data_IF_234561589946
#
_entry.id   IF_234561589946
#
_cell.length_a   1.000
_cell.length_b   1.000
_cell.length_c   1.000
_cell.angle_alpha   90.00
_cell.angle_beta   90.00
_cell.angle_gamma   90.00
#
_symmetry.space_group_name_H-M   'P 1'
#
loop_
_entity.id
_entity.type
_entity.pdbx_description
1 polymer ?
#
# COMPACT_ATOMS: atom_id res chain seq x y z
N UNK A 1 -11.13 6.21 22.08
CA UNK A 1 -10.31 5.32 21.69
C UNK A 1 -8.54 5.64 21.85
N UNK A 2 -7.69 4.93 21.94
CA UNK A 2 -6.16 5.47 22.19
C UNK A 2 -5.64 5.62 20.84
N UNK A 3 -4.47 6.57 21.25
CA UNK A 3 -4.08 6.91 19.99
C UNK A 3 -2.30 6.67 20.12
N UNK A 4 -1.83 6.00 18.97
CA UNK A 4 -0.55 5.38 19.34
C UNK A 4 0.26 5.17 17.94
N UNK A 5 1.55 5.12 17.64
CA UNK A 5 1.77 4.94 15.86
C UNK A 5 1.59 3.43 15.54
N UNK A 6 1.09 3.80 14.65
CA UNK A 6 1.24 2.37 13.71
C UNK A 6 2.48 1.76 13.72
N UNK A 7 2.64 0.56 14.06
CA UNK A 7 3.83 -0.59 13.90
C UNK A 7 3.74 -0.88 12.37
N UNK A 8 3.58 -0.34 11.24
CA UNK A 8 3.57 -0.87 10.09
C UNK A 8 4.68 0.47 9.46
N UNK A 9 3.73 1.54 9.70
CA UNK A 9 3.82 3.26 9.28
C UNK A 9 4.30 3.98 10.01
N UNK A 10 4.69 4.61 11.28
CA UNK A 10 5.00 5.06 12.39
C UNK A 10 3.97 6.38 12.63
N UNK A 11 2.80 5.90 11.31
CA UNK A 11 1.75 7.23 11.42
C UNK A 11 1.00 7.00 13.06
N UNK A 12 0.34 8.16 13.65
CA UNK A 12 -0.26 8.41 14.72
C UNK A 12 -1.75 8.05 14.33
N UNK A 13 -2.49 6.93 14.73
CA UNK A 13 -3.57 6.29 14.19
C UNK A 13 -4.16 5.97 15.87
N UNK A 14 -5.75 5.51 15.31
CA UNK A 14 -6.73 5.26 16.68
C UNK A 14 -5.60 3.40 16.87
N UNK A 15 -5.81 2.75 18.26
CA UNK A 15 -5.29 1.78 18.27
C UNK A 15 -6.30 1.07 19.72
N UNK A 16 -5.81 -0.42 19.25
CA UNK A 16 -6.84 -0.96 20.69
C UNK A 16 -6.08 -2.37 20.70
N UNK A 17 -5.58 -2.80 22.10
CA UNK A 17 -5.30 -3.92 22.12
C UNK A 17 -6.21 -5.27 22.68
N UNK A 18 -5.85 -5.91 22.10
CA UNK A 18 -6.45 -7.34 22.25
C UNK A 18 -6.02 -8.45 23.24
N UNK A 19 -6.30 -8.45 24.48
CA UNK A 19 -5.41 -8.80 25.22
C UNK A 19 -5.48 -10.58 25.42
N UNK A 20 -6.90 -10.86 24.53
CA UNK A 20 -7.09 -12.57 24.54
C UNK A 20 -6.84 -12.73 23.49
N UNK A 21 -6.21 -12.16 22.37
CA UNK A 21 -5.33 -12.94 21.36
C UNK A 21 -4.02 -12.32 20.99
N UNK A 22 -3.13 -11.54 22.25
CA UNK A 22 -2.03 -10.98 22.48
C UNK A 22 -1.70 -10.20 20.57
N UNK A 23 -2.59 -9.10 20.61
CA UNK A 23 -2.36 -8.74 19.59
C UNK A 23 -2.87 -7.18 19.58
N UNK A 24 -2.11 -6.22 18.85
CA UNK A 24 -2.44 -4.75 18.41
C UNK A 24 -3.33 -4.68 17.36
N UNK A 25 -4.13 -3.63 17.75
CA UNK A 25 -4.92 -3.85 16.36
C UNK A 25 -4.92 -1.89 15.93
N UNK A 26 -4.87 -1.65 14.78
CA UNK A 26 -4.93 0.02 14.58
C UNK A 26 -5.27 -0.23 13.11
N UNK A 27 -6.03 1.32 13.16
CA UNK A 27 -6.94 1.78 12.06
C UNK A 27 -6.02 2.44 10.92
N UNK A 28 -4.95 2.06 10.30
CA UNK A 28 -4.33 2.99 9.31
C UNK A 28 -4.85 3.56 8.78
N UNK A 29 -4.09 5.47 8.37
CA UNK A 29 -5.07 5.78 7.30
C UNK A 29 -3.99 5.54 5.95
N UNK A 30 -3.08 4.43 5.79
CA UNK A 30 -2.26 4.40 4.67
C UNK A 30 -2.72 2.55 4.67
N UNK A 31 -2.23 1.61 5.59
CA UNK A 31 -2.51 0.35 5.28
C UNK A 31 -3.96 -0.49 5.59
N UNK A 32 -5.14 0.76 6.04
CA UNK A 32 -6.48 0.32 6.85
C UNK A 32 -6.26 -0.44 8.14
N UNK A 33 -7.48 -0.99 8.50
CA UNK A 33 -7.82 -1.15 9.48
C UNK A 33 -6.46 -2.82 9.77
N UNK A 34 -5.79 -3.17 10.85
CA UNK A 34 -4.98 -4.22 10.62
C UNK A 34 -5.12 -4.29 12.06
N UNK A 35 -4.25 -6.17 12.63
CA UNK A 35 -4.19 -6.24 13.53
C UNK A 35 -2.87 -7.04 13.63
N UNK A 36 -2.10 -7.20 14.15
CA UNK A 36 -0.30 -7.81 14.18
C UNK A 36 -0.03 -8.54 15.58
N UNK A 37 -0.01 -9.90 15.75
CA UNK A 37 0.35 -10.33 17.21
C UNK A 37 1.66 -10.00 17.35
N UNK A 38 1.72 -10.41 19.25
CA UNK A 38 3.29 -10.51 19.90
C UNK A 38 4.08 -10.84 19.20
N UNK A 39 3.76 -12.04 18.92
CA UNK A 39 5.04 -13.29 17.64
C UNK A 39 5.30 -12.56 16.68
N UNK A 40 4.60 -12.14 15.89
CA UNK A 40 4.64 -11.46 14.69
C UNK A 40 5.55 -10.33 15.07
N UNK A 41 5.07 -9.28 15.87
CA UNK A 41 5.91 -7.77 16.43
C UNK A 41 7.37 -8.59 16.43
N UNK A 42 7.49 -9.82 17.21
CA UNK A 42 9.07 -10.06 17.74
C UNK A 42 9.53 -10.78 16.40
N UNK A 43 9.23 -11.24 15.96
CA UNK A 43 9.90 -11.48 14.11
C UNK A 43 9.86 -10.36 13.64
N UNK A 44 9.06 -9.68 12.76
CA UNK A 44 9.36 -8.17 12.55
C UNK A 44 10.18 -7.62 12.77
N UNK A 45 10.18 -6.76 14.12
CA UNK A 45 10.92 -6.43 15.02
C UNK A 45 12.68 -5.99 14.59
N UNK A 46 13.00 -7.14 13.94
CA UNK A 46 14.67 -6.96 13.65
C UNK A 46 14.68 -6.68 12.04
N UNK A 47 13.49 -6.59 11.32
CA UNK A 47 13.37 -6.14 9.76
C UNK A 47 12.90 -4.89 9.10
N UNK A 48 13.50 -3.72 9.33
CA UNK A 48 12.57 -2.34 8.54
C UNK A 48 11.73 -2.59 7.11
N UNK A 49 12.32 -3.65 6.44
CA UNK A 49 12.26 -3.52 4.92
C UNK A 49 11.19 -4.33 4.38
N UNK A 50 11.02 -5.67 5.77
CA UNK A 50 9.60 -6.38 5.24
C UNK A 50 8.47 -5.84 6.25
N UNK A 51 8.82 -4.59 6.87
CA UNK A 51 7.69 -4.02 7.73
C UNK A 51 7.42 -3.06 6.70
N UNK A 52 8.20 -2.42 5.74
CA UNK A 52 7.93 -1.65 4.84
C UNK A 52 7.17 -2.48 3.52
N UNK A 53 7.17 -3.54 3.33
CA UNK A 53 6.99 -4.14 2.18
C UNK A 53 5.57 -4.87 2.93
N UNK A 54 5.24 -5.15 3.44
CA UNK A 54 4.08 -5.43 4.51
C UNK A 54 2.97 -4.83 4.08
N UNK A 55 3.39 -2.77 4.71
CA UNK A 55 2.68 -1.78 4.71
C UNK A 55 2.29 -1.56 2.98
N UNK A 56 3.49 -1.70 2.15
CA UNK A 56 2.76 -1.13 0.86
C UNK A 56 1.98 -2.61 0.28
N UNK A 57 2.23 -4.08 0.69
CA UNK A 57 1.01 -4.94 0.49
C UNK A 57 -0.35 -4.22 0.75
N UNK A 58 -0.74 -3.74 2.32
CA UNK A 58 -1.95 -3.27 3.03
C UNK A 58 -2.42 -2.64 2.06
N UNK A 59 -1.22 -1.12 1.59
CA UNK A 59 -1.68 0.06 1.40
C UNK A 59 -2.52 -0.12 -0.19
N UNK A 60 -2.06 -1.25 -0.96
CA UNK A 60 -2.75 -1.30 -2.02
C UNK A 60 -3.61 -2.01 -2.07
N UNK A 61 -3.95 -3.59 -0.89
CA UNK A 61 -5.33 -3.55 -0.74
C UNK A 61 -6.40 -2.41 -0.32
N UNK A 62 -5.98 -1.88 0.57
CA UNK A 62 -6.97 -0.73 1.18
C UNK A 62 -7.12 0.01 -0.61
N UNK A 63 -6.20 0.68 -1.51
CA UNK A 63 -6.40 1.26 -2.52
C UNK A 63 -7.94 0.75 -3.29
N UNK A 64 -7.24 -0.56 -3.66
CA UNK A 64 -8.50 -1.58 -4.83
C UNK A 64 -9.52 -1.43 -3.82
N UNK A 65 -10.16 -1.05 -2.49
CA UNK A 65 -11.08 -1.35 -1.77
C UNK A 65 -11.36 -2.96 -1.32
N UNK A 66 -10.20 -3.23 -1.42
CA UNK A 66 -10.15 -4.42 -0.59
C UNK A 66 -9.65 -4.60 1.00
N UNK A 67 -10.87 -3.88 1.46
CA UNK A 67 -10.46 -3.46 3.14
C UNK A 67 -11.27 -4.83 4.06
N UNK A 68 -10.43 -5.33 4.10
CA UNK A 68 -10.29 -6.69 5.15
C UNK A 68 -9.17 -6.29 6.24
N UNK A 69 -10.51 -6.38 7.37
CA UNK A 69 -9.23 -6.31 8.78
C UNK A 69 -8.35 -7.61 8.55
N UNK A 70 -6.98 -7.30 8.78
CA UNK A 70 -5.85 -8.23 8.48
C UNK A 70 -5.64 -8.33 9.56
N UNK A 71 -5.61 -9.41 10.17
CA UNK A 71 -4.63 -10.23 11.25
C UNK A 71 -3.39 -10.87 10.67
N UNK A 72 -2.47 -10.11 10.94
CA UNK A 72 -0.92 -10.45 10.83
C UNK A 72 -0.13 -11.46 11.37
N UNK A 73 0.33 -12.11 11.43
CA UNK A 73 0.30 -13.51 12.22
C UNK A 73 1.78 -14.24 11.77
N UNK A 74 2.16 -14.68 12.28
CA UNK A 74 4.09 -15.84 11.80
C UNK A 74 3.43 -17.04 11.17
N UNK A 75 2.50 -17.94 11.26
CA UNK A 75 2.37 -18.81 10.88
C UNK A 75 1.04 -19.63 10.55
N UNK A 76 -0.22 -18.47 10.51
CA UNK A 76 -1.35 -18.69 10.79
C UNK A 76 -2.05 -18.30 9.62
N UNK A 77 -3.22 -19.29 8.98
CA UNK A 77 -3.51 -18.57 7.83
C UNK A 77 -5.25 -18.79 7.99
N UNK A 78 -5.80 -17.88 7.72
CA UNK A 78 -7.67 -18.42 7.62
C UNK A 78 -8.52 -16.98 7.93
N UNK A 79 -9.70 -17.56 8.64
CA UNK A 79 -11.09 -16.45 9.11
C UNK A 79 -11.05 -16.40 10.71
N UNK A 80 -11.41 -15.40 11.50
CA UNK A 80 -11.29 -15.63 12.86
C UNK A 80 -12.32 -13.87 12.80
N UNK A 81 -13.32 -14.18 12.80
CA UNK A 81 -14.61 -13.17 12.78
C UNK A 81 -14.59 -12.81 11.35
N UNK A 82 -14.36 -11.52 12.04
CA UNK A 82 -14.01 -10.37 11.01
C UNK A 82 -12.65 -9.99 10.56
N UNK A 83 -11.62 -10.76 10.45
CA UNK A 83 -10.33 -10.64 10.77
C UNK A 83 -9.86 -11.96 9.30
N UNK A 84 -9.43 -11.05 8.67
CA UNK A 84 -8.47 -12.49 7.80
C UNK A 84 -7.17 -12.51 8.01
N UNK A 85 -6.74 -13.40 8.63
CA UNK A 85 -5.60 -14.04 9.24
C UNK A 85 -4.72 -14.71 7.89
N UNK A 86 -3.60 -13.44 8.08
CA UNK A 86 -2.54 -14.01 7.03
C UNK A 86 -0.95 -13.75 8.08
N UNK A 87 -0.12 -14.48 7.32
CA UNK A 87 0.80 -14.82 7.60
C UNK A 87 1.89 -13.49 7.41
N UNK A 88 2.67 -13.20 8.05
CA UNK A 88 3.86 -12.15 7.50
C UNK A 88 4.70 -12.72 5.97
N UNK A 89 4.82 -13.94 6.32
CA UNK A 89 5.62 -14.87 5.17
C UNK A 89 4.68 -14.90 4.38
N UNK A 90 2.76 -14.74 3.93
CA UNK A 90 2.37 -14.93 2.99
C UNK A 90 2.05 -13.82 2.40
N UNK A 91 2.25 -12.73 3.29
CA UNK A 91 1.90 -10.85 2.77
C UNK A 91 3.26 -10.89 1.81
N UNK A 92 4.63 -11.07 2.75
CA UNK A 92 5.68 -10.98 1.55
C UNK A 92 6.28 -11.82 0.33
N UNK A 93 5.08 -12.46 0.10
CA UNK A 93 5.43 -13.50 -1.06
C UNK A 93 4.25 -12.75 -2.28
N UNK A 94 3.45 -12.11 -1.26
CA UNK A 94 2.91 -11.17 -2.56
C UNK A 94 3.21 -9.74 -2.48
N UNK A 95 4.43 -9.71 -2.05
CA UNK A 95 5.54 -8.57 -2.66
C UNK A 95 5.87 -9.00 -4.29
N UNK A 96 5.73 -7.72 -5.39
CA UNK A 96 6.66 -7.66 -6.20
C UNK A 96 7.72 -8.28 -6.79
N UNK A 97 8.23 -9.04 -7.61
CA UNK A 97 9.51 -9.97 -7.14
C UNK A 97 10.57 -8.69 -8.66
N UNK A 98 9.75 -7.96 -9.17
CA UNK A 98 10.65 -7.28 -10.19
C UNK A 98 10.16 -5.99 -10.29
N UNK A 99 11.06 -5.23 -10.78
CA UNK A 99 10.55 -3.62 -11.37
C UNK A 99 9.70 -3.59 -12.32
N UNK A 100 9.35 -4.49 -13.27
CA UNK A 100 8.67 -4.43 -14.08
C UNK A 100 7.38 -4.78 -13.41
N UNK A 101 7.06 -5.90 -12.45
CA UNK A 101 5.49 -5.61 -11.59
C UNK A 101 5.60 -4.67 -10.73
N UNK A 102 6.14 -4.07 -10.23
CA UNK A 102 6.39 -2.97 -9.55
C UNK A 102 5.50 -1.88 -10.10
N UNK A 103 5.80 -1.57 -11.99
CA UNK A 103 5.43 -0.78 -12.23
C UNK A 103 4.28 -0.91 -12.99
N UNK A 104 3.63 -2.08 -13.27
CA UNK A 104 2.25 -2.54 -13.46
C UNK A 104 1.16 -2.40 -12.62
N UNK A 105 1.78 -2.93 -11.30
CA UNK A 105 0.91 -2.60 -9.72
C UNK A 105 0.40 -1.56 -9.72
N UNK A 106 1.64 -0.43 -9.70
CA UNK A 106 1.54 0.99 -9.52
C UNK A 106 0.75 1.83 -10.75
N UNK A 107 0.70 1.40 -11.65
CA UNK A 107 -0.58 1.85 -12.57
C UNK A 107 -2.06 1.69 -12.39
N UNK A 108 -1.83 0.55 -12.25
CA UNK A 108 -3.15 -0.22 -11.58
C UNK A 108 -3.30 0.36 -10.28
N UNK A 109 -2.72 0.76 -9.50
CA UNK A 109 -3.11 1.51 -7.93
C UNK A 109 -3.76 2.90 -8.16
N UNK A 110 -2.97 3.12 -9.44
CA UNK A 110 -2.74 4.95 -9.80
C UNK A 110 -4.58 5.17 -10.55
N UNK A 111 -5.34 4.02 -10.88
CA UNK A 111 -6.08 3.62 -12.05
C UNK A 111 -7.39 3.80 -10.83
N UNK A 112 -7.29 3.10 -9.47
CA UNK A 112 -8.17 3.32 -8.52
C UNK A 112 -8.30 4.54 -8.02
N UNK A 113 -7.37 5.61 -8.29
CA UNK A 113 -7.03 6.40 -6.98
C UNK A 113 -8.16 7.80 -8.20
N UNK A 114 -8.40 7.37 -9.46
CA UNK A 114 -9.29 8.10 -10.53
C UNK A 114 -11.07 7.75 -10.48
N UNK A 115 -12.09 8.95 -10.83
CA UNK A 115 -13.23 8.48 -11.01
C UNK A 115 -13.56 8.85 -12.59
N UNK A 116 -12.73 9.31 -13.00
CA UNK A 116 -12.47 9.52 -15.00
C UNK A 116 -11.44 9.44 -15.08
N UNK A 117 -11.34 9.07 -16.75
CA UNK A 117 -10.29 8.81 -17.19
C UNK A 117 -9.43 10.46 -17.22
N UNK A 118 -10.02 11.29 -17.51
CA UNK A 118 -9.34 12.94 -17.57
C UNK A 118 -8.79 13.59 -16.06
N UNK A 119 -9.39 12.90 -15.47
CA UNK A 119 -9.05 13.05 -14.00
C UNK A 119 -7.61 13.59 -13.47
N UNK A 120 -7.30 14.67 -13.04
CA UNK A 120 -6.09 15.09 -12.59
C UNK A 120 -5.69 14.93 -11.19
N UNK A 121 -4.79 13.66 -11.36
CA UNK A 121 -4.38 13.14 -9.89
C UNK A 121 -3.09 13.76 -9.06
N UNK A 122 -3.23 13.93 -8.02
CA UNK A 122 -2.78 14.26 -7.30
C UNK A 122 -2.06 13.07 -6.16
N UNK A 123 -0.50 13.02 -5.56
CA UNK A 123 -0.14 11.65 -4.65
C UNK A 123 -0.22 13.09 -3.49
N UNK A 124 -0.78 12.19 -2.08
CA UNK A 124 -0.10 13.11 -1.39
C UNK A 124 0.81 12.13 -0.52
N UNK A 125 1.33 12.79 0.49
CA UNK A 125 2.30 11.69 1.54
C UNK A 125 1.88 10.24 1.89
N UNK A 126 0.63 10.38 2.49
CA UNK A 126 0.12 9.00 2.61
C UNK A 126 0.32 8.37 0.75
N UNK A 127 -0.15 8.72 0.23
CA UNK A 127 -0.49 8.30 -1.14
C UNK A 127 0.44 7.38 -1.80
N UNK A 128 2.13 7.76 -1.59
CA UNK A 128 3.58 7.56 -1.78
C UNK A 128 3.66 5.97 -1.63
N UNK A 129 2.17 5.73 -0.69
CA UNK A 129 2.65 3.84 -0.62
C UNK A 129 2.33 3.32 -1.13
N UNK A 130 1.26 3.88 -2.08
CA UNK A 130 0.34 3.03 -3.34
C UNK A 130 1.49 2.99 -4.93
N UNK A 131 2.48 3.79 -4.54
CA UNK A 131 3.26 4.19 -5.42
C UNK A 131 4.61 2.75 -4.79
N UNK A 132 4.39 1.96 -4.23
CA UNK A 132 5.49 1.16 -4.04
C UNK A 132 6.76 1.79 -3.02
N UNK A 133 6.57 3.28 -2.59
CA UNK A 133 7.46 4.65 -2.16
C UNK A 133 7.50 4.87 -0.80
N UNK A 134 8.26 5.15 -0.37
CA UNK A 134 8.33 5.82 1.19
C UNK A 134 8.00 6.94 1.08
N UNK A 135 8.69 7.68 0.64
CA UNK A 135 8.87 9.34 0.66
C UNK A 135 8.08 9.84 -0.95
N UNK A 136 8.07 10.96 -1.16
CA UNK A 136 7.81 11.94 -2.01
C UNK A 136 8.54 12.06 -3.42
N UNK A 137 10.18 11.81 -2.66
CA UNK A 137 11.05 11.69 -3.54
C UNK A 137 11.27 10.61 -4.24
N UNK A 138 11.29 9.25 -3.88
CA UNK A 138 11.45 8.31 -4.47
C UNK A 138 10.38 8.26 -5.56
N UNK A 139 9.28 8.36 -5.22
CA UNK A 139 7.75 8.52 -5.73
C UNK A 139 8.00 8.66 -6.86
N UNK A 140 8.56 10.40 -6.76
CA UNK A 140 9.37 11.42 -7.98
C UNK A 140 9.63 10.62 -9.10
N UNK A 141 10.63 9.73 -8.62
CA UNK A 141 11.12 9.29 -9.94
C UNK A 141 10.33 8.32 -10.23
N UNK A 142 9.53 7.29 -9.57
CA UNK A 142 8.79 5.87 -10.83
C UNK A 142 8.11 7.18 -11.49
N UNK A 143 7.20 7.83 -10.94
CA UNK A 143 6.36 8.62 -12.31
C UNK A 143 6.91 9.64 -13.01
N UNK A 144 8.11 9.92 -12.68
CA UNK A 144 9.07 10.39 -14.31
C UNK A 144 9.32 9.02 -14.51
N UNK A 145 9.88 8.21 -14.45
CA UNK A 145 9.94 6.47 -15.44
C UNK A 145 8.20 6.59 -16.27
N UNK A 146 7.65 6.54 -15.48
CA UNK A 146 5.95 6.36 -16.39
C UNK A 146 5.69 7.41 -17.26
N UNK A 147 6.10 8.75 -17.26
CA UNK A 147 5.85 9.78 -18.02
C UNK A 147 6.98 9.20 -19.13
N UNK A 148 8.39 9.23 -18.95
CA UNK A 148 9.18 8.48 -19.84
C UNK A 148 8.98 7.30 -20.69
N UNK A 149 8.22 6.60 -20.34
CA UNK A 149 7.40 5.55 -21.15
C UNK A 149 6.15 5.99 -21.43
N UNK A 150 5.69 7.08 -21.44
CA UNK A 150 4.56 7.81 -22.39
C UNK A 150 3.18 6.85 -21.77
N UNK A 151 2.78 6.90 -20.09
CA UNK A 151 2.16 6.44 -19.54
C UNK A 151 0.93 7.26 -18.82
N UNK A 152 2.52 8.27 -18.59
CA UNK A 152 0.91 9.56 -18.14
C UNK A 152 1.86 10.86 -18.21
N UNK A 153 1.21 12.12 -17.78
CA UNK A 153 1.87 13.28 -18.30
C UNK A 153 1.66 14.43 -17.35
N UNK A 154 2.45 14.72 -16.90
CA UNK A 154 2.52 15.85 -15.81
C UNK A 154 1.82 17.53 -16.11
N UNK A 155 0.90 17.20 -15.35
CA UNK A 155 0.65 18.79 -15.31
C UNK A 155 1.07 20.50 -14.90
N UNK A 156 1.36 19.25 -13.22
CA UNK A 156 2.21 20.23 -12.58
C UNK A 156 3.53 19.08 -11.65
N UNK A 157 4.16 19.34 -11.45
CA UNK A 157 5.87 18.81 -11.25
C UNK A 157 6.86 19.96 -10.29
N UNK A 158 6.03 19.86 -8.73
CA UNK A 158 6.81 21.11 -7.91
C UNK A 158 7.31 20.02 -6.44
N UNK A 159 7.86 20.50 -5.64
CA UNK A 159 8.21 20.59 -4.12
C UNK A 159 7.43 20.24 -3.52
N UNK A 160 6.90 19.12 -2.93
CA UNK A 160 5.83 18.21 -2.49
C UNK A 160 4.54 18.38 -3.22
N UNK A 161 4.49 18.26 -4.57
CA UNK A 161 3.24 18.22 -5.07
C UNK A 161 3.47 18.08 -6.55
N UNK A 162 2.83 17.14 -6.85
CA UNK A 162 2.83 15.96 -8.03
C UNK A 162 1.02 16.08 -8.64
N UNK A 163 1.30 16.72 -9.65
CA UNK A 163 0.00 16.27 -10.46
C UNK A 163 0.15 15.83 -12.07
N UNK A 164 -0.61 14.93 -12.38
CA UNK A 164 -0.57 14.40 -13.84
C UNK A 164 -2.18 13.60 -14.12
N UNK A 165 -1.91 13.26 -15.14
CA UNK A 165 -3.10 12.24 -15.69
C UNK A 165 -2.70 11.20 -16.32
N UNK A 166 -3.36 10.08 -16.36
CA UNK A 166 -3.13 8.43 -17.52
C UNK A 166 -3.20 9.12 -18.70
N UNK A 167 -1.99 8.81 -19.65
CA UNK A 167 -2.09 8.91 -21.00
C UNK A 167 -3.09 7.49 -21.51
N UNK A 168 -3.11 7.55 -23.10
CA UNK A 168 -3.70 6.14 -23.93
C UNK A 168 -2.88 5.15 -23.62
N UNK A 169 -1.55 5.54 -23.41
CA UNK A 169 -0.45 4.02 -23.55
C UNK A 169 -0.32 3.56 -22.18
N UNK A 170 -0.76 4.01 -20.98
CA UNK A 170 -1.00 3.80 -19.42
C UNK A 170 -2.39 3.15 -19.23
N UNK A 171 -3.15 3.58 -20.19
CA UNK A 171 -4.73 2.92 -20.40
C UNK A 171 -4.49 1.76 -20.38
N UNK A 172 -4.29 1.57 -21.94
CA UNK A 172 -3.87 0.28 -22.57
C UNK A 172 -3.00 -0.85 -21.73
N UNK A 173 -2.12 0.07 -21.23
CA UNK A 173 -1.26 -1.56 -20.37
C UNK A 173 -2.31 -2.16 -18.84
N UNK A 174 -3.47 -0.86 -18.26
CA UNK A 174 -3.89 -1.16 -17.33
C UNK A 174 -5.40 -2.38 -17.70
N UNK A 175 -5.53 -1.98 -18.97
CA UNK A 175 -6.96 -2.98 -19.74
C UNK A 175 -6.20 -4.06 -19.44
N UNK A 176 -4.60 -4.63 -20.27
CA UNK A 176 -4.33 -5.66 -20.29
C UNK A 176 -4.25 -6.63 -18.91
N UNK A 177 -3.43 -5.61 -18.06
CA UNK A 177 -3.74 -6.12 -16.62
C UNK A 177 -4.50 -6.72 -15.90
N UNK A 178 -5.92 -5.87 -15.38
CA UNK A 178 -6.30 -6.14 -15.14
C UNK A 178 -7.31 -7.34 -15.68
N UNK A 179 -7.14 -8.01 -17.05
CA UNK A 179 -7.89 -9.07 -17.37
C UNK A 179 -7.22 -10.39 -17.16
N UNK A 180 -6.17 -10.52 -16.45
CA UNK A 180 -4.96 -11.58 -16.61
C UNK A 180 -5.08 -11.87 -15.41
#
# INVERSE_FOLDING_TARGET
MNKKRSYLTDIECDFNRDKLKWADCFWDPICGTYSITDDAVSKLSANIEDKRKIANILAQKKCRGINVCVRITSNEQGRDGDWYQESFHDLLSQYPLSPLEILDEVLINISYLIKHPSDDISITENEVWYLYSYDLYSSSYMLRQFEQLGFIKFSFNGPGKQRFTIEAGGWNVISVTEKS
#
